data_IF_311709407857
#
_entry.id   IF_311709407857
#
_cell.length_a   1.000
_cell.length_b   1.000
_cell.length_c   1.000
_cell.angle_alpha   90.00
_cell.angle_beta   90.00
_cell.angle_gamma   90.00
#
_symmetry.space_group_name_H-M   'P 1'
#
loop_
_entity.id
_entity.type
_entity.pdbx_description
1 polymer ?
#
# COMPACT_ATOMS: atom_id res chain seq x y z
N UNK A 1 -49.13 -39.89 -23.57
CA UNK A 1 -49.05 -39.08 -22.05
C UNK A 1 -49.65 -37.68 -22.12
N UNK A 2 -50.82 -37.18 -21.44
CA UNK A 2 -50.99 -35.60 -21.61
C UNK A 2 -49.90 -34.30 -21.30
N UNK A 3 -49.78 -33.73 -22.53
CA UNK A 3 -48.70 -32.83 -22.14
C UNK A 3 -49.09 -31.58 -21.03
N UNK A 4 -50.57 -31.08 -20.65
CA UNK A 4 -50.43 -30.96 -19.15
C UNK A 4 -49.39 -32.17 -17.74
N UNK A 5 -49.92 -32.87 -18.06
CA UNK A 5 -49.17 -33.23 -17.10
C UNK A 5 -47.55 -33.67 -16.79
N UNK A 6 -46.77 -32.92 -18.26
CA UNK A 6 -45.58 -32.84 -18.12
C UNK A 6 -45.60 -32.11 -17.35
N UNK A 7 -45.81 -30.64 -17.94
CA UNK A 7 -45.61 -29.51 -17.28
C UNK A 7 -45.94 -29.29 -16.30
N UNK A 8 -46.67 -30.01 -15.02
CA UNK A 8 -46.92 -29.84 -14.00
C UNK A 8 -45.55 -30.44 -13.08
N UNK A 9 -45.19 -31.65 -13.71
CA UNK A 9 -43.69 -32.26 -13.28
C UNK A 9 -42.59 -31.72 -13.32
N UNK A 10 -42.67 -31.02 -14.26
CA UNK A 10 -41.37 -30.39 -14.30
C UNK A 10 -41.36 -28.61 -13.30
N UNK A 11 -42.37 -27.86 -13.66
CA UNK A 11 -42.68 -27.31 -12.60
C UNK A 11 -42.28 -27.08 -11.21
N UNK A 12 -42.98 -28.79 -10.43
CA UNK A 12 -42.85 -29.06 -9.52
C UNK A 12 -41.23 -29.32 -8.90
N UNK A 13 -40.63 -30.30 -10.33
CA UNK A 13 -39.19 -30.61 -10.15
C UNK A 13 -38.61 -29.25 -9.71
N UNK A 14 -38.62 -27.66 -10.22
CA UNK A 14 -38.02 -26.53 -10.19
C UNK A 14 -37.89 -25.98 -9.00
N UNK A 15 -38.93 -26.28 -8.34
CA UNK A 15 -39.40 -25.45 -7.18
C UNK A 15 -38.58 -26.27 -5.96
N UNK A 16 -38.48 -27.75 -5.93
CA UNK A 16 -37.65 -28.74 -4.81
C UNK A 16 -36.62 -27.95 -5.34
N UNK A 17 -35.78 -27.94 -6.19
CA UNK A 17 -34.37 -27.66 -6.61
C UNK A 17 -34.08 -26.47 -5.82
N UNK A 18 -35.12 -25.23 -6.10
CA UNK A 18 -34.88 -24.21 -5.33
C UNK A 18 -35.09 -23.91 -3.78
N UNK A 19 -35.64 -25.11 -3.17
CA UNK A 19 -35.42 -24.71 -1.98
C UNK A 19 -34.63 -25.69 -1.96
N UNK A 20 -34.22 -26.24 -2.00
CA UNK A 20 -32.58 -27.12 -1.49
C UNK A 20 -31.70 -26.30 -1.33
N UNK A 21 -31.52 -25.40 -2.50
CA UNK A 21 -30.49 -24.31 -3.00
C UNK A 21 -30.58 -23.42 -1.53
N UNK A 22 -31.60 -22.65 -1.35
CA UNK A 22 -32.03 -21.94 -0.23
C UNK A 22 -31.51 -22.40 0.90
N UNK A 23 -32.23 -23.85 1.44
CA UNK A 23 -31.91 -24.47 2.79
C UNK A 23 -30.00 -25.02 2.97
N UNK A 24 -29.78 -24.55 1.60
CA UNK A 24 -27.53 -24.58 2.09
C UNK A 24 -27.04 -23.27 2.33
N UNK A 25 -27.74 -22.39 2.17
CA UNK A 25 -27.22 -21.09 2.70
C UNK A 25 -27.73 -20.50 4.08
N UNK A 26 -28.40 -20.73 4.78
CA UNK A 26 -28.81 -20.87 6.21
C UNK A 26 -27.47 -21.63 7.08
N UNK A 27 -26.96 -22.30 6.60
CA UNK A 27 -25.79 -22.59 7.75
C UNK A 27 -24.54 -22.19 7.55
N UNK A 28 -24.43 -21.14 6.89
CA UNK A 28 -22.90 -20.48 7.19
C UNK A 28 -22.50 -19.41 7.70
N UNK A 29 -23.49 -19.05 9.47
CA UNK A 29 -23.36 -18.56 10.37
C UNK A 29 -22.05 -18.78 11.45
N UNK A 30 -21.36 -19.15 10.99
CA UNK A 30 -20.45 -18.69 12.32
C UNK A 30 -19.39 -18.16 12.78
N UNK A 31 -20.10 -16.99 13.69
CA UNK A 31 -19.98 -15.92 14.81
C UNK A 31 -17.94 -16.29 15.10
N UNK A 32 -17.12 -16.08 14.58
CA UNK A 32 -16.04 -15.44 15.32
C UNK A 32 -16.20 -15.01 16.55
N UNK A 33 -16.48 -15.35 17.58
CA UNK A 33 -16.57 -14.61 18.61
C UNK A 33 -14.29 -14.63 18.58
N UNK A 34 -14.03 -12.79 18.52
CA UNK A 34 -12.78 -12.90 19.16
C UNK A 34 -13.18 -12.36 20.24
N UNK A 35 -12.84 -13.32 21.54
CA UNK A 35 -12.41 -13.11 23.02
C UNK A 35 -11.07 -11.99 22.73
N UNK A 36 -11.21 -10.52 23.42
CA UNK A 36 -10.16 -10.08 23.54
C UNK A 36 -9.79 -10.40 25.28
N UNK A 37 -8.86 -11.29 24.78
CA UNK A 37 -8.23 -11.85 25.79
C UNK A 37 -7.05 -10.62 26.49
N UNK A 38 -7.29 -9.59 26.71
CA UNK A 38 -6.05 -8.72 27.51
C UNK A 38 -5.23 -9.42 28.58
N UNK A 39 -4.34 -9.95 27.77
CA UNK A 39 -3.15 -10.44 28.56
C UNK A 39 -2.93 -8.71 29.48
N UNK A 40 -3.32 -8.41 30.51
CA UNK A 40 -2.11 -8.08 31.62
C UNK A 40 -1.07 -8.63 32.21
N UNK A 41 0.20 -8.77 31.22
CA UNK A 41 1.34 -9.37 32.12
C UNK A 41 1.94 -8.17 32.86
N UNK A 42 1.22 -7.60 34.18
CA UNK A 42 1.97 -7.02 34.94
C UNK A 42 3.08 -7.97 35.77
N UNK A 43 4.47 -7.75 35.15
CA UNK A 43 5.69 -8.22 35.68
C UNK A 43 5.92 -7.68 36.38
N UNK A 44 5.40 -7.91 38.21
CA UNK A 44 6.02 -7.99 39.52
C UNK A 44 7.44 -8.02 39.05
N UNK A 45 8.33 -6.72 39.06
CA UNK A 45 9.42 -7.24 39.40
C UNK A 45 9.62 -6.76 40.76
N UNK A 46 9.71 -8.20 41.35
CA UNK A 46 9.75 -8.36 43.04
C UNK A 46 11.52 -8.05 42.71
N UNK A 47 12.04 -7.00 43.67
CA UNK A 47 13.37 -7.01 44.18
C UNK A 47 13.36 -7.73 45.08
N UNK A 48 14.15 -8.44 45.14
CA UNK A 48 14.43 -9.08 45.92
C UNK A 48 16.30 -8.76 46.46
N UNK A 49 16.29 -7.95 47.69
CA UNK A 49 17.19 -7.42 48.34
C UNK A 49 17.75 -8.41 49.34
N UNK A 50 18.80 -9.29 48.55
CA UNK A 50 20.09 -9.91 49.31
C UNK A 50 21.33 -9.11 49.19
N UNK A 51 21.23 -7.91 50.26
CA UNK A 51 22.82 -7.74 50.00
C UNK A 51 24.15 -8.63 51.14
N UNK A 52 25.16 -9.14 50.30
CA UNK A 52 26.28 -9.48 51.11
C UNK A 52 27.63 -9.51 49.81
N UNK A 53 28.29 -8.96 49.99
CA UNK A 53 29.81 -9.81 49.48
C UNK A 53 29.79 -9.71 47.33
N UNK A 54 30.27 -8.56 47.18
CA UNK A 54 31.92 -8.93 46.82
C UNK A 54 31.73 -7.77 46.19
N UNK A 55 32.55 -6.99 46.75
CA UNK A 55 33.55 -5.62 46.21
C UNK A 55 34.76 -6.29 45.61
N UNK A 56 35.04 -5.36 44.57
CA UNK A 56 36.23 -5.66 43.37
C UNK A 56 35.86 -6.43 42.56
N UNK A 57 35.45 -5.75 41.05
CA UNK A 57 35.93 -5.49 40.34
C UNK A 57 34.55 -4.91 39.18
N UNK A 58 35.73 -3.91 38.81
CA UNK A 58 35.15 -2.69 37.67
C UNK A 58 35.61 -1.65 37.79
N UNK A 59 36.61 -0.93 37.91
CA UNK A 59 37.40 -0.14 37.76
C UNK A 59 37.81 -0.09 36.71
N UNK A 60 37.40 -0.25 35.12
CA UNK A 60 37.72 -0.13 34.03
C UNK A 60 36.73 0.97 33.75
N UNK A 61 37.80 2.10 33.88
CA UNK A 61 37.79 3.41 33.05
C UNK A 61 37.07 3.57 32.39
N UNK A 62 35.87 3.45 31.65
CA UNK A 62 34.94 4.10 30.91
C UNK A 62 35.39 5.32 30.49
N UNK A 63 36.66 5.39 29.49
CA UNK A 63 36.61 6.64 28.85
C UNK A 63 35.56 6.54 27.68
N UNK A 64 34.95 8.08 28.36
CA UNK A 64 33.51 8.33 27.53
C UNK A 64 33.80 8.71 26.17
N UNK A 65 33.45 7.94 25.53
CA UNK A 65 33.88 8.05 23.65
C UNK A 65 32.78 8.32 23.06
N UNK A 66 33.45 10.01 23.16
CA UNK A 66 32.91 11.09 22.81
C UNK A 66 32.26 10.81 21.24
N UNK A 67 32.90 9.77 20.82
CA UNK A 67 32.55 9.73 19.04
C UNK A 67 30.98 8.76 19.14
N UNK A 68 30.57 8.32 20.81
CA UNK A 68 29.32 7.98 20.28
C UNK A 68 28.18 9.06 20.67
N UNK A 69 28.32 10.04 21.60
CA UNK A 69 27.71 11.36 21.98
C UNK A 69 27.68 12.11 20.92
N UNK A 70 28.20 12.30 20.39
CA UNK A 70 28.76 12.91 18.93
C UNK A 70 27.50 12.88 18.12
N UNK A 71 27.52 11.35 17.57
CA UNK A 71 26.90 10.15 16.63
C UNK A 71 25.95 10.38 17.12
N UNK A 72 25.18 10.27 18.22
CA UNK A 72 23.96 10.81 18.82
C UNK A 72 23.13 11.87 18.93
N UNK A 73 24.19 13.14 18.92
CA UNK A 73 23.56 13.87 18.47
C UNK A 73 23.74 14.30 17.26
N UNK A 74 24.68 14.00 16.21
CA UNK A 74 24.42 13.98 14.52
C UNK A 74 22.86 13.35 14.22
N UNK A 75 22.61 12.04 14.53
CA UNK A 75 20.91 11.33 14.59
C UNK A 75 20.12 12.44 15.06
N UNK A 76 19.97 13.34 16.47
CA UNK A 76 19.13 13.85 17.03
C UNK A 76 18.58 15.13 16.35
N UNK A 77 19.72 15.53 16.03
CA UNK A 77 19.77 16.75 14.61
C UNK A 77 19.12 16.83 13.73
N UNK A 78 19.61 15.27 13.17
CA UNK A 78 19.17 14.81 11.48
C UNK A 78 17.48 14.29 11.91
N UNK A 79 17.19 13.77 12.81
CA UNK A 79 15.72 13.53 12.96
C UNK A 79 14.63 14.68 13.71
N UNK A 80 15.18 15.69 14.35
CA UNK A 80 14.92 16.95 15.03
C UNK A 80 14.04 17.79 12.95
N UNK A 81 15.45 17.79 12.43
CA UNK A 81 15.49 18.84 11.12
C UNK A 81 14.31 17.95 9.81
N UNK A 82 14.33 16.85 10.07
CA UNK A 82 13.50 15.59 8.95
C UNK A 82 12.34 15.29 9.72
N UNK A 83 11.47 15.88 10.47
CA UNK A 83 10.18 15.56 11.12
C UNK A 83 9.09 15.44 9.52
N UNK A 84 8.96 14.13 8.94
CA UNK A 84 8.49 14.32 7.83
C UNK A 84 7.16 13.70 8.02
N UNK A 85 6.09 14.61 7.90
CA UNK A 85 4.88 14.00 7.97
C UNK A 85 4.22 13.79 6.82
N UNK A 86 3.87 12.67 6.49
CA UNK A 86 3.04 12.30 5.08
C UNK A 86 1.35 13.29 4.69
N UNK A 87 1.46 13.98 3.73
CA UNK A 87 0.16 14.67 3.92
C UNK A 87 -0.61 13.86 3.72
N UNK A 88 -2.25 14.58 4.30
CA UNK A 88 -3.34 13.58 4.45
C UNK A 88 -4.03 13.51 2.70
N UNK A 89 -4.38 11.84 2.95
CA UNK A 89 -5.34 11.60 1.80
C UNK A 89 -6.23 12.28 1.07
N UNK A 90 -6.48 12.65 -0.25
CA UNK A 90 -7.53 13.19 -0.70
C UNK A 90 -8.33 12.57 -1.57
N UNK A 91 -7.90 11.44 -1.79
CA UNK A 91 -8.45 10.81 -2.89
C UNK A 91 -8.98 11.53 -4.13
N UNK A 92 -7.90 11.58 -4.98
CA UNK A 92 -8.25 12.22 -6.71
C UNK A 92 -8.95 10.72 -7.54
N UNK A 93 -10.43 10.98 -7.78
CA UNK A 93 -11.06 10.00 -8.37
C UNK A 93 -11.57 10.47 -9.77
N UNK A 94 -10.71 9.41 -10.89
CA UNK A 94 -11.73 9.41 -12.00
C UNK A 94 -12.68 7.21 -12.42
N UNK A 95 -13.80 7.47 -12.55
CA UNK A 95 -14.45 6.45 -12.55
C UNK A 95 -14.43 5.71 -11.30
N UNK A 96 -13.71 4.29 -11.79
CA UNK A 96 -13.48 3.41 -10.58
C UNK A 96 -11.84 3.29 -9.84
N UNK A 97 -11.19 4.60 -10.25
CA UNK A 97 -9.64 4.66 -10.14
C UNK A 97 -9.74 5.28 -9.47
N UNK A 98 -8.87 5.25 -8.43
CA UNK A 98 -8.52 6.70 -7.57
C UNK A 98 -6.95 6.37 -6.79
N UNK A 99 -6.21 7.69 -6.88
CA UNK A 99 -4.97 8.20 -5.89
C UNK A 99 -5.60 8.44 -4.81
N UNK A 100 -4.30 8.13 -3.97
CA UNK A 100 -4.70 8.66 -2.88
C UNK A 100 -4.48 10.19 -2.43
N UNK A 101 -3.55 10.78 -3.19
CA UNK A 101 -3.01 12.37 -2.98
C UNK A 101 -2.36 12.59 -4.63
N UNK A 102 -2.40 14.15 -4.14
CA UNK A 102 -1.95 14.79 -5.72
C UNK A 102 -0.91 14.91 -6.07
N UNK A 103 -0.03 15.26 -4.61
CA UNK A 103 1.66 15.51 -4.44
C UNK A 103 2.00 14.08 -3.71
N UNK A 104 3.22 13.76 -4.05
CA UNK A 104 4.25 13.05 -2.69
C UNK A 104 5.61 13.66 -3.56
N UNK A 105 6.57 13.34 -2.17
CA UNK A 105 8.01 13.32 -2.64
C UNK A 105 8.71 12.10 -3.03
N UNK A 106 9.92 12.06 -3.43
CA UNK A 106 11.33 10.80 -3.65
C UNK A 106 10.96 9.93 -2.57
N UNK A 107 10.60 8.66 -2.78
CA UNK A 107 10.64 7.80 -1.39
C UNK A 107 9.37 7.38 -0.69
N UNK A 108 8.30 7.79 -1.20
CA UNK A 108 7.23 7.73 -1.13
C UNK A 108 6.65 7.31 -2.44
N UNK A 109 5.70 5.82 -1.61
CA UNK A 109 4.43 5.21 -2.40
C UNK A 109 3.83 6.02 -2.71
N UNK A 110 2.89 5.98 -3.91
CA UNK A 110 1.70 6.17 -4.52
C UNK A 110 1.08 5.09 -4.34
N UNK A 111 0.25 5.18 -3.70
CA UNK A 111 -1.00 4.69 -3.65
C UNK A 111 -2.23 4.45 -4.49
N UNK A 112 -2.63 3.46 -5.56
CA UNK A 112 -3.84 3.28 -6.29
C UNK A 112 -4.63 2.38 -6.01
N UNK A 113 -6.33 2.75 -5.97
CA UNK A 113 -6.68 2.01 -5.97
C UNK A 113 -7.83 1.52 -7.40
N UNK A 114 -8.64 0.30 -7.60
CA UNK A 114 -9.10 -0.16 -8.31
C UNK A 114 -10.47 -0.67 -8.02
N UNK A 115 -11.45 -0.44 -8.57
CA UNK A 115 -13.00 -0.83 -8.47
C UNK A 115 -13.51 0.20 -7.44
N UNK A 116 -14.57 -0.52 -7.44
CA UNK A 116 -15.53 -1.73 -8.08
C UNK A 116 -15.86 -1.59 -9.46
N UNK A 117 -15.05 -2.52 -10.25
CA UNK A 117 -15.73 -2.90 -11.74
C UNK A 117 -16.31 -3.03 -12.20
N UNK A 118 -16.78 -3.42 -13.34
CA UNK A 118 -17.92 -3.99 -13.48
C UNK A 118 -17.60 -5.24 -14.64
N UNK A 119 -18.20 -6.35 -15.25
CA UNK A 119 -17.58 -7.24 -15.43
C UNK A 119 -16.86 -6.88 -17.02
N UNK A 120 -17.43 -6.01 -17.80
CA UNK A 120 -17.52 -5.74 -19.07
C UNK A 120 -16.22 -4.60 -19.27
N UNK A 121 -15.99 -4.33 -18.12
CA UNK A 121 -14.31 -3.40 -17.90
C UNK A 121 -13.14 -4.06 -17.87
N UNK A 122 -12.48 -3.78 -18.74
CA UNK A 122 -11.27 -4.13 -19.40
C UNK A 122 -10.05 -3.31 -19.90
N UNK A 123 -8.79 -3.09 -19.62
CA UNK A 123 -8.00 -2.58 -20.19
C UNK A 123 -6.83 -2.56 -19.42
N UNK A 124 -5.52 -1.43 -19.27
CA UNK A 124 -5.03 -1.28 -18.84
C UNK A 124 -4.74 0.09 -18.33
N UNK A 125 -3.82 0.17 -17.06
CA UNK A 125 -3.73 1.39 -16.47
C UNK A 125 -2.24 2.08 -16.73
N UNK A 126 -2.12 2.82 -17.77
CA UNK A 126 -0.29 3.45 -17.78
C UNK A 126 -0.05 4.60 -16.55
N UNK A 127 0.87 4.52 -16.08
CA UNK A 127 1.44 5.73 -15.22
C UNK A 127 2.65 6.00 -16.14
N UNK A 128 2.78 7.55 -16.12
CA UNK A 128 3.81 8.30 -16.88
C UNK A 128 4.60 9.22 -15.90
N UNK A 129 5.67 8.83 -16.38
CA UNK A 129 6.46 10.14 -15.99
C UNK A 129 6.56 10.95 -16.68
N UNK A 130 7.40 12.26 -16.69
CA UNK A 130 7.19 13.40 -17.30
C UNK A 130 9.04 13.08 -18.08
N UNK A 131 8.89 13.13 -19.43
CA UNK A 131 10.26 13.59 -20.05
C UNK A 131 10.15 14.73 -20.37
N UNK A 132 9.79 15.53 -20.58
CA UNK A 132 9.36 16.96 -20.58
C UNK A 132 8.29 17.35 -20.40
N UNK A 133 8.07 19.06 -20.26
CA UNK A 133 6.90 19.68 -20.11
C UNK A 133 5.63 19.39 -21.11
N UNK A 134 5.86 18.52 -21.93
CA UNK A 134 4.66 17.98 -23.33
C UNK A 134 5.06 16.50 -23.30
N UNK A 135 6.18 16.09 -23.16
CA UNK A 135 6.09 14.20 -23.32
C UNK A 135 6.42 13.33 -22.36
N UNK A 136 5.91 12.11 -22.16
CA UNK A 136 5.82 11.47 -21.62
C UNK A 136 6.38 9.92 -21.72
N UNK A 137 7.52 9.29 -20.83
CA UNK A 137 7.19 8.17 -20.51
C UNK A 137 6.76 6.72 -20.47
N UNK A 138 6.67 5.97 -20.57
CA UNK A 138 5.48 4.57 -19.42
C UNK A 138 6.22 4.43 -18.63
N UNK A 139 6.21 4.37 -17.57
CA UNK A 139 7.26 4.04 -16.18
C UNK A 139 6.67 2.87 -15.93
N UNK A 140 5.48 2.55 -15.94
CA UNK A 140 4.59 0.95 -14.92
C UNK A 140 3.28 1.49 -15.98
N UNK A 141 3.05 -0.02 -16.40
CA UNK A 141 1.42 -0.55 -16.94
C UNK A 141 1.11 -1.73 -16.00
N UNK A 142 -0.31 -1.49 -15.56
CA UNK A 142 -0.96 -2.75 -14.76
C UNK A 142 -2.40 -2.77 -15.44
N UNK A 143 -2.89 -4.44 -15.97
CA UNK A 143 -4.24 -4.30 -16.37
C UNK A 143 -5.04 -4.70 -15.74
N UNK A 144 -6.38 -4.41 -15.79
CA UNK A 144 -7.30 -4.15 -15.21
C UNK A 144 -8.43 -5.45 -15.96
N UNK A 145 -9.11 -6.09 -15.24
CA UNK A 145 -10.61 -6.75 -15.57
C UNK A 145 -11.61 -7.54 -15.11
N UNK A 146 -12.36 -6.34 -15.14
CA UNK A 146 -13.42 -6.65 -13.59
C UNK A 146 -14.07 -8.21 -13.98
N UNK A 147 -14.16 -8.44 -14.84
CA UNK A 147 -14.55 -10.52 -14.83
C UNK A 147 -13.95 -11.07 -14.30
N UNK A 148 -12.50 -10.87 -13.53
CA UNK A 148 -11.91 -11.78 -12.96
C UNK A 148 -11.65 -11.41 -11.89
N UNK A 149 -11.20 -9.91 -11.40
CA UNK A 149 -11.14 -9.20 -10.47
C UNK A 149 -11.54 -7.87 -10.12
N UNK A 150 -12.59 -7.85 -9.48
CA UNK A 150 -13.85 -6.41 -9.88
C UNK A 150 -12.86 -5.15 -8.84
N UNK A 151 -11.99 -5.31 -7.26
CA UNK A 151 -11.48 -4.52 -7.35
C UNK A 151 -9.55 -5.22 -6.80
N UNK A 152 -9.06 -4.18 -6.97
CA UNK A 152 -7.80 -4.18 -6.60
C UNK A 152 -7.32 -3.26 -6.18
N UNK A 153 -5.50 -3.21 -5.30
CA UNK A 153 -4.95 -2.05 -4.66
C UNK A 153 -3.47 -2.19 -5.60
N UNK A 154 -2.70 -1.10 -5.45
CA UNK A 154 -1.63 -1.28 -6.65
C UNK A 154 -0.71 -0.10 -5.47
N UNK A 155 0.32 -0.59 -5.42
CA UNK A 155 1.75 0.52 -4.55
C UNK A 155 2.61 0.44 -5.56
N UNK A 156 3.11 1.77 -6.20
CA UNK A 156 4.42 1.70 -6.82
C UNK A 156 5.40 2.91 -5.72
N UNK A 157 6.44 3.23 -6.32
CA UNK A 157 7.55 4.25 -5.73
C UNK A 157 7.89 4.63 -6.57
N UNK A 158 7.84 5.98 -7.42
CA UNK A 158 8.91 6.00 -8.62
C UNK A 158 10.38 6.48 -8.45
N UNK A 159 11.47 5.08 -9.00
CA UNK A 159 12.64 4.70 -8.58
C UNK A 159 13.36 5.16 -9.79
N UNK A 160 14.46 5.36 -9.43
CA UNK A 160 15.66 4.98 -10.51
C UNK A 160 16.07 3.89 -10.73
N UNK A 161 16.10 3.52 -12.36
CA UNK A 161 16.14 2.27 -13.44
C UNK A 161 16.82 2.46 -14.18
N UNK A 162 18.85 1.88 -14.28
CA UNK A 162 18.96 1.70 -15.50
C UNK A 162 18.00 0.74 -16.57
N UNK A 163 17.77 0.03 -16.17
CA UNK A 163 17.43 -0.89 -17.61
C UNK A 163 16.00 -0.18 -17.94
N UNK A 164 15.15 1.03 -17.19
CA UNK A 164 14.06 1.40 -17.55
C UNK A 164 14.71 2.99 -18.14
N UNK A 165 16.10 3.49 -18.20
CA UNK A 165 16.61 4.62 -18.81
C UNK A 165 16.72 5.45 -17.85
N UNK A 166 15.93 5.63 -16.55
CA UNK A 166 15.52 6.71 -15.37
C UNK A 166 16.98 6.41 -14.81
N UNK A 167 17.76 7.55 -15.36
CA UNK A 167 19.50 6.99 -14.43
C UNK A 167 19.29 8.19 -13.82
N UNK A 168 18.53 9.71 -13.60
CA UNK A 168 18.62 10.49 -12.51
C UNK A 168 17.19 11.19 -11.81
N UNK A 169 16.96 12.26 -10.84
CA UNK A 169 15.92 12.24 -10.14
C UNK A 169 15.39 12.83 -11.14
N UNK A 170 15.77 14.12 -11.75
CA UNK A 170 14.82 14.60 -12.81
C UNK A 170 14.13 14.30 -13.94
N UNK A 171 14.12 12.93 -14.10
CA UNK A 171 13.71 11.96 -14.66
C UNK A 171 12.01 11.69 -13.87
N UNK A 172 12.01 11.79 -12.99
CA UNK A 172 11.10 11.08 -11.92
C UNK A 172 10.23 12.42 -11.01
N UNK A 173 11.09 13.32 -11.04
CA UNK A 173 10.39 15.19 -10.41
C UNK A 173 9.26 15.27 -11.73
N UNK A 174 7.87 16.02 -11.52
CA UNK A 174 7.61 16.64 -11.97
C UNK A 174 5.89 16.07 -12.74
N UNK A 175 4.92 16.71 -13.32
CA UNK A 175 3.86 16.06 -13.54
C UNK A 175 4.02 14.59 -13.53
N UNK A 176 3.20 13.64 -13.41
CA UNK A 176 2.64 12.32 -13.77
C UNK A 176 1.47 12.27 -14.02
N UNK A 177 1.10 11.62 -15.05
CA UNK A 177 0.04 11.08 -15.47
C UNK A 177 -0.76 9.45 -15.87
N UNK A 178 -1.70 9.50 -15.44
CA UNK A 178 -2.32 8.24 -15.38
C UNK A 178 -3.20 7.94 -15.89
N UNK A 179 -3.11 6.85 -17.33
CA UNK A 179 -3.89 7.15 -18.62
C UNK A 179 -4.57 5.59 -18.14
N UNK A 180 -5.93 5.31 -18.59
CA UNK A 180 -6.92 4.30 -18.66
C UNK A 180 -7.33 4.02 -19.94
N UNK A 181 -6.32 3.10 -20.74
CA UNK A 181 -6.46 2.55 -21.94
C UNK A 181 -7.72 1.55 -22.33
N UNK A 182 -8.44 1.92 -23.03
CA UNK A 182 -9.54 0.99 -23.37
C UNK A 182 -10.45 0.81 -22.25
N UNK A 183 -10.84 2.41 -21.83
CA UNK A 183 -11.77 3.23 -21.29
C UNK A 183 -11.75 4.44 -21.81
N UNK A 184 -13.22 5.27 -21.38
CA UNK A 184 -13.12 6.82 -21.70
C UNK A 184 -13.20 7.46 -20.47
N UNK A 185 -12.32 6.82 -19.53
CA UNK A 185 -12.33 7.74 -18.26
C UNK A 185 -11.46 8.53 -18.09
N UNK A 186 -11.38 9.62 -17.46
CA UNK A 186 -10.57 11.12 -17.76
C UNK A 186 -8.95 10.56 -17.10
N UNK A 187 -8.09 10.96 -17.56
CA UNK A 187 -6.74 10.70 -16.74
C UNK A 187 -6.75 11.26 -15.12
N UNK A 188 -5.79 10.93 -14.22
CA UNK A 188 -5.86 11.35 -12.97
C UNK A 188 -4.05 11.93 -13.38
N UNK A 189 -4.27 12.67 -12.65
CA UNK A 189 -2.72 13.59 -12.48
C UNK A 189 -2.19 13.71 -11.12
N UNK A 190 -0.93 13.72 -10.79
CA UNK A 190 -0.22 13.87 -9.80
C UNK A 190 1.25 14.16 -9.70
N UNK A 191 1.71 15.32 -8.66
CA UNK A 191 2.85 15.58 -9.31
C UNK A 191 4.07 15.11 -8.30
N UNK A 192 5.22 14.68 -8.51
CA UNK A 192 6.42 13.93 -7.69
C UNK A 192 7.39 15.44 -7.66
N UNK A 193 7.66 15.79 -6.26
CA UNK A 193 8.32 16.73 -6.16
C UNK A 193 10.01 16.61 -6.19
N UNK A 194 10.73 17.16 -5.88
CA UNK A 194 12.26 16.92 -5.84
C UNK A 194 13.15 17.09 -4.43
N UNK A 195 11.86 16.62 -3.26
CA UNK A 195 12.10 16.60 -2.00
C UNK A 195 12.71 15.04 -1.81
N UNK A 196 13.39 14.28 -1.28
CA UNK A 196 13.88 13.02 -1.35
C UNK A 196 12.87 12.96 0.54
N UNK A 197 12.74 11.66 0.71
CA UNK A 197 12.11 11.10 1.73
C UNK A 197 13.71 11.12 3.05
N UNK A 198 13.31 11.38 3.77
CA UNK A 198 14.78 10.92 4.86
C UNK A 198 14.94 9.94 5.44
N UNK A 199 16.38 9.63 4.70
CA UNK A 199 16.61 8.59 4.80
C UNK A 199 16.84 7.35 3.91
N UNK A 200 16.58 7.84 2.30
CA UNK A 200 16.35 7.02 1.30
C UNK A 200 17.17 7.81 0.10
N UNK A 201 18.19 8.88 0.73
CA UNK A 201 18.91 9.56 0.04
C UNK A 201 19.95 9.18 -1.03
N UNK A 202 20.52 7.91 -0.57
CA UNK A 202 21.16 7.11 -1.12
C UNK A 202 20.76 6.03 -2.39
N UNK A 203 19.14 6.09 -2.24
CA UNK A 203 18.48 5.42 -3.44
C UNK A 203 18.37 6.27 -4.86
N UNK A 204 18.52 7.68 -4.20
CA UNK A 204 17.95 8.70 -5.57
C UNK A 204 19.30 9.06 -6.04
N UNK A 205 20.80 8.61 -5.82
CA UNK A 205 21.91 8.83 -6.15
C UNK A 205 22.11 8.39 -8.09
N UNK A 206 22.31 8.90 -8.69
CA UNK A 206 22.91 8.85 -10.41
C UNK A 206 23.11 7.80 -10.62
N UNK A 207 22.02 6.52 -11.16
CA UNK A 207 22.87 5.32 -11.23
C UNK A 207 22.72 4.75 -12.58
N UNK A 208 23.46 6.06 -13.95
CA UNK A 208 24.06 5.49 -15.01
C UNK A 208 25.07 6.74 -15.14
#
# INVERSE_FOLDING_TARGET
MNKKKIILFSVIGIILVTIGILSQLENQENPLQIENKIVNSQTDFSINKNLNQEENFFNEEISSDNSIDKKLEEIQEKNEKFEYIPKDREWIESGPFKIDRSEYILGEKVFFTIGPLTPMEKGQIAFLNPLNSTHYNVYLTYPFDGSNKATSNLYFEPSLSKTKGICDISQLVGEWRVVFRGTDYENLEFTVNDQIMPGDEEDFEPVC
#
